data_IF_991497157122
#
_entry.id   IF_991497157122
#
_cell.length_a   1.000
_cell.length_b   1.000
_cell.length_c   1.000
_cell.angle_alpha   90.00
_cell.angle_beta   90.00
_cell.angle_gamma   90.00
#
_symmetry.space_group_name_H-M   'P 1'
#
loop_
_entity.id
_entity.type
_entity.pdbx_description
1 polymer ?
#
# COMPACT_ATOMS: atom_id res chain seq x y z
N UNK A 1 1.95 -2.41 -13.12
CA UNK A 1 2.03 -3.08 -11.91
C UNK A 1 0.68 -3.72 -11.82
N UNK A 2 0.50 -5.16 -11.59
CA UNK A 2 -0.54 -5.80 -11.60
C UNK A 2 -1.26 -5.51 -10.14
N UNK A 3 -2.40 -4.86 -9.95
CA UNK A 3 -3.68 -4.86 -8.74
C UNK A 3 -3.49 -5.53 -7.93
N UNK A 4 -3.40 -7.24 -8.05
CA UNK A 4 -3.34 -8.03 -7.19
C UNK A 4 -1.90 -8.19 -6.66
N UNK A 5 -1.05 -7.66 -7.09
CA UNK A 5 0.54 -7.84 -6.60
C UNK A 5 0.74 -6.75 -5.66
N UNK A 6 0.33 -5.62 -5.66
CA UNK A 6 0.10 -4.08 -4.79
C UNK A 6 -0.86 -4.87 -4.04
N UNK A 7 -2.01 -5.26 -3.86
CA UNK A 7 -2.97 -6.11 -2.93
C UNK A 7 -2.34 -6.71 -1.82
N UNK A 8 -1.47 -7.42 -1.99
CA UNK A 8 -0.52 -8.77 -1.46
C UNK A 8 0.64 -7.94 -0.68
N UNK A 9 1.47 -7.36 -1.37
CA UNK A 9 2.44 -6.17 -0.37
C UNK A 9 1.99 -4.81 0.28
N UNK A 10 0.26 -4.71 0.24
CA UNK A 10 0.03 -4.01 1.41
C UNK A 10 -0.21 -4.40 2.58
N UNK A 11 -1.32 -5.96 2.03
CA UNK A 11 -1.73 -7.03 3.11
C UNK A 11 -0.27 -7.64 4.31
N UNK A 12 0.89 -7.90 3.07
CA UNK A 12 2.04 -8.12 4.19
C UNK A 12 2.61 -7.03 5.13
N UNK A 13 2.68 -5.31 4.26
CA UNK A 13 2.98 -4.62 5.59
C UNK A 13 2.33 -4.11 6.41
N UNK A 14 0.96 -4.16 6.25
CA UNK A 14 -0.17 -4.52 7.86
C UNK A 14 -0.01 -5.59 8.60
N UNK A 15 0.60 -6.93 8.20
CA UNK A 15 0.88 -7.77 8.93
C UNK A 15 2.05 -8.04 9.89
N UNK A 16 3.35 -6.69 8.94
CA UNK A 16 4.37 -7.13 9.97
C UNK A 16 4.14 -5.78 11.01
N UNK A 17 3.61 -4.64 11.01
CA UNK A 17 2.92 -3.78 11.50
C UNK A 17 1.73 -3.92 12.98
N UNK A 18 1.91 -5.64 12.65
CA UNK A 18 0.26 -6.29 13.57
C UNK A 18 -0.69 -5.76 13.74
N UNK A 19 -1.19 -4.70 12.57
CA UNK A 19 -2.59 -4.56 12.54
C UNK A 19 -3.38 -5.16 11.99
N UNK A 20 -4.37 -4.98 12.40
CA UNK A 20 -5.76 -5.83 12.08
C UNK A 20 -6.19 -5.64 10.62
N UNK A 21 -6.74 -6.58 10.09
CA UNK A 21 -6.60 -6.00 8.47
C UNK A 21 -7.98 -4.98 8.12
N UNK A 22 -7.39 -4.34 6.92
CA UNK A 22 -8.18 -3.52 6.40
C UNK A 22 -9.68 -4.07 6.04
N UNK A 23 -10.49 -2.75 5.83
CA UNK A 23 -11.63 -2.88 5.42
C UNK A 23 -11.64 -2.88 3.84
N UNK A 24 -12.60 -3.67 3.36
CA UNK A 24 -12.07 -3.73 1.80
C UNK A 24 -12.21 -2.26 1.18
N UNK A 25 -12.93 -1.12 1.33
CA UNK A 25 -12.85 0.07 1.20
C UNK A 25 -11.81 0.93 1.38
N UNK A 26 -10.89 0.49 2.79
CA UNK A 26 -9.47 1.22 2.77
C UNK A 26 -8.63 0.72 2.12
N UNK A 27 -8.52 -0.65 1.67
CA UNK A 27 -7.72 -1.65 0.88
C UNK A 27 -7.80 -1.10 -0.62
N UNK A 28 -8.93 -0.49 -1.17
CA UNK A 28 -9.47 -0.24 -2.80
C UNK A 28 -8.33 1.33 -2.78
N UNK A 29 -8.61 2.16 -1.60
CA UNK A 29 -8.53 3.19 -1.46
C UNK A 29 -6.45 3.48 -1.07
N UNK A 30 -5.99 2.34 -0.16
CA UNK A 30 -4.88 2.59 -0.61
C UNK A 30 -4.18 1.76 -2.38
N UNK A 31 -4.93 0.51 -2.56
CA UNK A 31 -4.60 0.14 -4.06
C UNK A 31 -4.83 1.47 -4.94
N UNK A 32 -5.39 2.07 -5.09
CA UNK A 32 -5.54 3.37 -5.82
C UNK A 32 -4.14 4.46 -5.78
N UNK A 33 -4.07 4.45 -4.72
CA UNK A 33 -3.34 5.49 -4.18
C UNK A 33 -2.28 5.10 -4.78
N UNK A 34 -1.27 3.86 -4.09
CA UNK A 34 -0.05 3.35 -4.61
C UNK A 34 -0.43 3.24 -5.93
N UNK A 35 -0.88 2.93 -7.09
CA UNK A 35 -1.41 2.64 -8.60
C UNK A 35 -0.96 4.09 -8.95
N UNK A 36 -1.48 5.32 -8.36
CA UNK A 36 -1.44 6.72 -8.84
C UNK A 36 0.12 6.95 -8.51
N UNK A 37 1.04 6.53 -7.83
CA UNK A 37 2.30 6.74 -7.71
C UNK A 37 3.08 6.17 -8.47
N UNK A 38 2.88 5.06 -8.50
CA UNK A 38 3.79 4.39 -9.87
C UNK A 38 3.75 4.99 -10.49
N UNK A 39 2.71 5.49 -11.58
CA UNK A 39 2.24 5.58 -12.67
C UNK A 39 2.62 6.50 -12.70
N UNK A 40 2.64 7.56 -11.42
CA UNK A 40 3.69 8.73 -12.13
C UNK A 40 4.89 8.85 -11.89
N UNK A 41 5.89 8.26 -11.05
CA UNK A 41 7.03 7.79 -11.55
C UNK A 41 7.69 6.63 -11.25
N UNK A 42 7.49 5.65 -12.58
CA UNK A 42 8.05 4.77 -13.45
C UNK A 42 9.44 4.19 -12.62
N UNK A 43 10.34 5.19 -12.28
CA UNK A 43 11.27 4.82 -11.49
C UNK A 43 11.23 4.57 -9.67
N UNK A 44 10.24 4.41 -9.02
CA UNK A 44 10.13 4.54 -8.34
C UNK A 44 10.41 3.18 -7.61
N UNK A 45 11.15 2.80 -6.24
CA UNK A 45 10.87 1.16 -5.52
C UNK A 45 9.62 1.40 -5.04
N UNK A 46 8.25 0.11 -5.67
CA UNK A 46 7.30 0.09 -5.22
C UNK A 46 7.28 -0.46 -3.42
N UNK A 47 7.96 -1.75 -3.51
CA UNK A 47 8.07 -2.02 -1.92
C UNK A 47 8.47 -0.83 -1.04
N UNK A 48 9.63 -0.38 -1.15
CA UNK A 48 9.03 0.87 -0.26
C UNK A 48 8.65 2.23 -0.06
N UNK A 49 8.20 1.78 -1.50
CA UNK A 49 6.65 3.30 -1.69
C UNK A 49 5.42 2.37 -1.14
N UNK A 50 5.22 1.23 -0.84
CA UNK A 50 4.41 0.52 -0.02
C UNK A 50 4.17 0.51 1.08
N UNK A 51 5.44 0.06 1.95
CA UNK A 51 5.95 0.55 2.96
C UNK A 51 5.15 1.64 3.91
N UNK A 52 6.25 2.67 3.12
CA UNK A 52 6.06 3.94 3.74
C UNK A 52 4.65 4.49 3.89
N UNK A 53 3.73 4.12 2.60
CA UNK A 53 2.05 4.42 2.56
C UNK A 53 1.33 3.79 3.89
N UNK A 54 1.90 2.59 4.31
CA UNK A 54 1.02 2.12 5.10
C UNK A 54 1.56 2.23 5.91
N UNK A 55 2.55 2.70 6.50
CA UNK A 55 2.78 2.88 7.63
C UNK A 55 2.64 4.66 7.88
N UNK A 56 2.11 5.80 6.90
CA UNK A 56 1.59 6.77 7.11
C UNK A 56 0.16 6.31 7.39
N UNK A 57 -0.13 5.62 6.73
CA UNK A 57 -1.79 5.30 7.04
C UNK A 57 -2.28 4.86 8.73
N UNK A 58 -1.37 3.83 8.94
CA UNK A 58 -1.37 3.34 10.36
C UNK A 58 -1.13 4.15 11.40
N UNK A 59 0.19 5.33 11.08
CA UNK A 59 0.40 6.24 12.25
C UNK A 59 -0.35 7.40 11.88
N UNK A 60 -1.06 7.43 10.82
CA UNK A 60 -1.82 8.75 10.61
C UNK A 60 -1.69 10.26 10.57
N UNK A 61 0.13 9.68 9.72
CA UNK A 61 0.53 10.91 9.35
C UNK A 61 -0.04 11.48 7.89
#
# INVERSE_FOLDING_TARGET
>A
MNEKLIEKMIIKSFQQYQCNPLSNEDQEMLVKHIQAIIHSNTKIDVYEAVEDIVYDYVTGK
#
